data_IF_468063212058
#
_entry.id   IF_468063212058
#
_cell.length_a   1.000
_cell.length_b   1.000
_cell.length_c   1.000
_cell.angle_alpha   90.00
_cell.angle_beta   90.00
_cell.angle_gamma   90.00
#
_symmetry.space_group_name_H-M   'P 1'
#
loop_
_entity.id
_entity.type
_entity.pdbx_description
1 polymer ?
#
# COMPACT_ATOMS: atom_id res chain seq x y z
N UNK A 1 12.90 2.62 12.07
CA UNK A 1 11.65 3.56 12.32
C UNK A 1 11.06 3.94 11.19
N UNK A 2 9.81 2.76 10.65
CA UNK A 2 8.63 3.14 9.78
C UNK A 2 8.19 4.46 9.61
N UNK A 3 8.28 4.92 8.52
CA UNK A 3 7.61 6.37 8.41
C UNK A 3 5.99 6.22 7.83
N UNK A 4 4.82 6.31 9.02
CA UNK A 4 3.73 6.56 8.30
C UNK A 4 3.29 7.93 7.56
N UNK A 5 3.31 7.84 5.95
CA UNK A 5 2.71 8.34 5.05
C UNK A 5 0.96 8.30 5.49
N UNK A 6 0.57 9.80 5.45
CA UNK A 6 -0.57 10.28 5.13
C UNK A 6 -1.09 11.25 4.23
N UNK A 7 -1.60 10.62 3.51
CA UNK A 7 -1.77 11.73 2.22
C UNK A 7 -3.89 12.23 2.66
N UNK A 8 -3.80 13.75 2.42
CA UNK A 8 -5.38 14.53 3.15
C UNK A 8 -5.74 14.20 2.00
N UNK A 9 -5.86 13.92 0.20
CA UNK A 9 -6.79 13.90 -0.69
C UNK A 9 -6.21 12.93 -1.58
N UNK A 10 -6.72 12.11 -2.45
CA UNK A 10 -6.48 11.05 -3.77
C UNK A 10 -6.41 12.00 -4.75
N UNK A 11 -5.58 13.04 -5.34
CA UNK A 11 -5.98 13.94 -6.45
C UNK A 11 -4.33 13.00 -7.06
N UNK A 12 -3.98 13.65 -8.46
CA UNK A 12 -2.78 13.03 -9.58
C UNK A 12 -1.31 14.45 -8.18
N UNK A 13 -1.79 15.35 -7.91
CA UNK A 13 -0.49 16.26 -7.22
C UNK A 13 -0.29 15.00 -5.86
N UNK A 14 -1.06 14.81 -5.19
CA UNK A 14 -0.86 14.36 -3.79
C UNK A 14 -0.23 12.96 -4.11
N UNK A 15 -0.75 12.44 -5.10
CA UNK A 15 0.04 10.90 -5.60
C UNK A 15 1.02 10.97 -5.65
N UNK A 16 1.21 11.96 -6.77
CA UNK A 16 2.97 11.90 -6.97
C UNK A 16 3.67 12.51 -6.36
N UNK A 17 3.52 13.26 -5.57
CA UNK A 17 4.10 13.36 -3.68
C UNK A 17 4.34 12.20 -3.36
N UNK A 18 3.37 11.13 -2.89
CA UNK A 18 2.96 10.24 -2.74
C UNK A 18 4.35 9.33 -3.08
N UNK A 19 4.31 9.11 -4.19
CA UNK A 19 5.31 8.05 -4.85
C UNK A 19 6.64 8.92 -4.65
N UNK A 20 7.30 9.62 -4.98
CA UNK A 20 8.28 10.74 -4.57
C UNK A 20 9.06 10.14 -2.88
N UNK A 21 8.24 10.26 -2.07
CA UNK A 21 8.64 9.75 -1.05
C UNK A 21 8.53 8.12 -0.94
N UNK A 22 7.74 7.42 -1.74
CA UNK A 22 7.98 5.76 -1.85
C UNK A 22 9.48 5.86 -2.04
N UNK A 23 9.74 6.53 -3.21
CA UNK A 23 11.27 6.39 -4.20
C UNK A 23 12.70 6.70 -2.95
N UNK A 24 12.02 7.49 -2.17
CA UNK A 24 13.10 8.02 -1.19
C UNK A 24 13.20 6.74 0.29
N UNK A 25 12.11 5.74 0.31
CA UNK A 25 12.20 5.41 1.32
C UNK A 25 12.58 4.11 0.68
N UNK A 26 12.67 3.51 -0.09
CA UNK A 26 13.11 2.48 -0.65
C UNK A 26 14.32 1.84 -1.16
N UNK A 27 15.06 1.01 -0.67
CA UNK A 27 16.71 1.04 -0.74
C UNK A 27 16.68 0.32 -1.94
N UNK A 28 15.99 -0.62 -2.49
CA UNK A 28 16.02 -1.57 -4.06
C UNK A 28 15.00 -1.61 -4.40
N UNK A 29 15.59 -1.90 -6.33
CA UNK A 29 14.52 -2.12 -7.06
C UNK A 29 13.42 -2.24 -6.59
N UNK A 30 12.51 -1.96 -6.37
CA UNK A 30 11.07 -2.78 -6.26
C UNK A 30 9.60 -2.75 -6.83
N UNK A 31 8.66 -3.38 -6.82
CA UNK A 31 7.83 -3.59 -7.78
C UNK A 31 6.54 -2.49 -6.85
N UNK A 32 5.94 -1.86 -7.28
CA UNK A 32 5.16 -0.42 -7.23
C UNK A 32 3.45 -1.88 -7.69
N UNK A 33 2.52 -2.56 -7.37
CA UNK A 33 0.74 -2.83 -7.79
C UNK A 33 -0.10 -1.75 -7.10
N UNK A 34 -0.72 -1.79 -8.06
CA UNK A 34 -2.50 -1.16 -7.74
C UNK A 34 -3.52 -0.81 -8.90
N UNK A 35 -4.47 -0.74 -8.53
CA UNK A 35 -5.65 -1.07 -9.01
C UNK A 35 -5.46 0.02 -10.18
N UNK A 36 -6.42 0.25 -11.46
CA UNK A 36 -6.79 1.20 -12.03
C UNK A 36 -6.66 2.10 -11.93
N UNK A 37 -7.21 3.02 -11.29
CA UNK A 37 -7.40 4.81 -10.39
C UNK A 37 -7.13 5.43 -11.24
N UNK A 38 -8.11 6.51 -11.27
CA UNK A 38 -7.48 7.95 -12.35
C UNK A 38 -6.22 8.77 -11.77
N UNK A 39 -5.73 8.40 -10.82
CA UNK A 39 -4.49 8.63 -9.61
C UNK A 39 -3.37 8.03 -10.32
N UNK A 40 -3.33 6.73 -10.65
CA UNK A 40 -2.45 5.83 -10.69
C UNK A 40 -1.66 5.74 -11.87
N UNK A 41 -1.08 6.77 -12.54
CA UNK A 41 -0.62 7.40 -14.16
C UNK A 41 1.13 6.39 -13.99
N UNK A 42 1.21 5.76 -14.68
CA UNK A 42 2.61 5.21 -14.89
C UNK A 42 3.29 5.70 -14.94
N UNK A 43 2.94 7.03 -15.75
CA UNK A 43 4.04 8.35 -15.92
C UNK A 43 4.72 8.85 -14.51
N UNK A 44 4.26 8.75 -13.50
CA UNK A 44 4.68 9.23 -12.15
C UNK A 44 6.06 8.14 -11.74
N UNK A 45 6.01 7.02 -12.43
CA UNK A 45 7.36 6.00 -12.02
C UNK A 45 8.65 6.24 -12.82
N UNK A 46 9.47 5.88 -12.11
CA UNK A 46 10.50 5.76 -13.01
C UNK A 46 11.42 4.50 -13.55
N UNK A 47 10.52 3.63 -13.44
CA UNK A 47 10.70 2.49 -14.15
C UNK A 47 11.98 1.18 -13.92
N UNK A 48 13.07 2.33 -13.02
CA UNK A 48 14.46 1.70 -12.94
C UNK A 48 14.24 1.50 -10.97
N UNK A 49 14.07 2.27 -10.24
CA UNK A 49 14.05 2.06 -8.80
C UNK A 49 12.37 1.32 -8.68
N UNK A 50 11.46 2.12 -9.23
CA UNK A 50 10.56 1.50 -9.07
C UNK A 50 9.33 1.58 -9.96
N UNK A 51 9.41 0.30 -10.41
CA UNK A 51 8.48 -0.32 -11.44
C UNK A 51 7.19 -0.55 -10.95
N UNK A 52 6.14 -0.01 -12.14
CA UNK A 52 4.77 -0.02 -11.78
C UNK A 52 4.41 -0.88 -12.42
N UNK A 53 3.19 -1.82 -12.09
CA UNK A 53 2.34 -2.84 -12.49
C UNK A 53 0.81 -2.44 -12.33
N UNK A 54 0.04 -2.17 -12.91
CA UNK A 54 -1.36 -2.52 -12.75
C UNK A 54 -2.24 -3.71 -13.00
N UNK A 55 -2.76 -3.97 -11.86
CA UNK A 55 -3.57 -4.93 -11.37
C UNK A 55 -5.26 -5.03 -13.09
N UNK A 56 -5.72 -6.19 -13.10
CA UNK A 56 -6.58 -6.27 -14.16
C UNK A 56 -7.87 -5.48 -13.77
N UNK A 57 -8.90 -5.25 -14.23
CA UNK A 57 -9.90 -4.15 -14.15
C UNK A 57 -10.66 -5.07 -13.07
N UNK A 58 -11.34 -4.62 -12.23
CA UNK A 58 -12.37 -4.62 -11.26
C UNK A 58 -11.97 -6.42 -10.41
N UNK A 59 -10.73 -6.19 -10.37
CA UNK A 59 -10.75 -7.81 -9.96
C UNK A 59 -9.61 -7.10 -8.26
N UNK A 60 -10.56 -7.05 -7.33
CA UNK A 60 -9.85 -6.72 -6.15
C UNK A 60 -9.54 -7.85 -5.28
N UNK A 61 -10.30 -9.19 -5.79
CA UNK A 61 -9.76 -10.29 -5.08
C UNK A 61 -8.24 -10.35 -5.26
N UNK A 62 -7.10 -9.80 -6.46
CA UNK A 62 -5.97 -9.92 -7.05
C UNK A 62 -5.76 -8.86 -5.87
N UNK A 63 -5.94 -7.97 -5.68
CA UNK A 63 -4.88 -6.72 -4.77
C UNK A 63 -4.49 -7.06 -3.65
N UNK A 64 -3.55 -7.25 -3.17
CA UNK A 64 -2.59 -8.04 -1.68
C UNK A 64 -3.42 -6.85 -1.04
N UNK A 65 -3.69 -5.77 -1.11
CA UNK A 65 -3.97 -4.43 -0.13
C UNK A 65 -5.54 -4.83 0.81
N UNK A 66 -6.25 -5.72 -0.14
CA UNK A 66 -7.48 -6.11 0.65
C UNK A 66 -7.34 -6.50 1.79
N UNK A 67 -6.31 -7.78 1.65
CA UNK A 67 -5.69 -8.67 2.27
C UNK A 67 -5.38 -7.88 3.56
N UNK A 68 -4.34 -6.80 3.58
CA UNK A 68 -4.01 -6.39 4.76
C UNK A 68 -5.03 -4.81 5.59
N UNK A 69 -5.90 -4.70 4.59
CA UNK A 69 -7.40 -4.26 4.84
C UNK A 69 -8.45 -4.51 5.45
N UNK A 70 -8.23 -5.61 5.53
CA UNK A 70 -9.11 -6.96 6.25
C UNK A 70 -8.48 -6.97 7.45
N UNK A 71 -7.16 -7.13 7.65
CA UNK A 71 -7.15 -7.21 8.95
C UNK A 71 -6.96 -5.73 9.79
N UNK A 72 -6.48 -4.73 9.39
CA UNK A 72 -6.52 -3.45 9.95
C UNK A 72 -7.96 -3.44 10.29
N UNK A 73 -9.09 -3.54 9.37
CA UNK A 73 -10.61 -3.33 9.67
C UNK A 73 -10.58 -4.38 11.22
N UNK A 74 -10.36 -5.38 10.81
CA UNK A 74 -10.55 -6.54 11.93
C UNK A 74 -9.90 -5.66 13.37
N UNK A 75 -9.11 -4.55 13.65
CA UNK A 75 -8.58 -4.38 14.31
C UNK A 75 -9.57 -2.64 15.16
N UNK A 76 -10.24 -2.39 14.10
CA UNK A 76 -10.95 -1.20 14.14
C UNK A 76 -12.64 -2.17 14.62
N UNK A 77 -13.00 -3.32 14.47
CA UNK A 77 -14.74 -3.86 14.82
C UNK A 77 -15.28 -3.10 16.14
N UNK A 78 -16.07 -3.00 16.03
CA UNK A 78 -17.00 -2.46 17.48
C UNK A 78 -16.16 -0.97 18.01
N UNK A 79 -15.60 -0.01 17.18
CA UNK A 79 -15.06 0.75 17.81
C UNK A 79 -16.38 1.86 17.17
N UNK A 80 -16.87 3.01 17.74
CA UNK A 80 -16.83 4.82 17.45
C UNK A 80 -15.75 5.31 17.94
N UNK A 81 -15.85 6.51 16.97
CA UNK A 81 -14.79 7.29 16.72
C UNK A 81 -15.34 8.69 16.96
N UNK A 82 -14.92 9.62 18.53
CA UNK A 82 -15.94 10.88 18.38
C UNK A 82 -14.95 11.73 17.24
N UNK A 83 -14.25 12.03 16.57
CA UNK A 83 -13.51 12.44 15.81
C UNK A 83 -12.77 12.15 14.42
N UNK A 84 -12.74 12.39 13.40
CA UNK A 84 -11.39 11.67 12.53
C UNK A 84 -9.86 11.88 12.81
N UNK A 85 -9.43 12.70 13.50
CA UNK A 85 -8.17 12.38 13.97
C UNK A 85 -8.42 11.21 15.11
N UNK A 86 -8.54 10.74 16.20
CA UNK A 86 -9.00 9.49 16.94
C UNK A 86 -8.93 8.55 15.53
N UNK A 87 -9.78 8.40 14.75
CA UNK A 87 -9.62 7.52 14.00
C UNK A 87 -8.19 7.08 12.90
N UNK A 88 -7.52 8.33 12.65
CA UNK A 88 -6.80 8.15 11.92
C UNK A 88 -5.09 7.84 12.87
N UNK A 89 -5.62 8.47 14.18
CA UNK A 89 -4.65 7.57 15.02
C UNK A 89 -4.39 6.21 15.44
N UNK A 90 -5.63 5.98 15.42
CA UNK A 90 -5.66 4.95 15.65
C UNK A 90 -5.27 3.91 14.48
N UNK A 91 -5.70 3.86 13.63
CA UNK A 91 -5.47 3.50 12.22
C UNK A 91 -3.84 3.43 12.12
N UNK A 92 -3.02 4.46 12.50
CA UNK A 92 -1.59 4.74 12.10
C UNK A 92 -1.01 3.50 13.06
N UNK A 93 -1.67 3.68 14.68
CA UNK A 93 -0.71 2.74 15.55
C UNK A 93 -1.16 1.02 15.09
N UNK A 94 -2.64 0.35 13.96
CA UNK A 94 -2.53 -0.20 13.79
C UNK A 94 -1.62 -0.92 12.97
N UNK A 95 -1.33 0.20 12.02
CA UNK A 95 -0.48 0.15 10.86
C UNK A 95 0.96 -0.02 11.25
N UNK A 96 1.77 0.91 12.71
CA UNK A 96 3.01 0.55 12.54
C UNK A 96 3.18 -0.38 13.65
N UNK A 97 2.29 -0.92 14.36
CA UNK A 97 2.09 -2.76 14.76
C UNK A 97 2.27 -3.89 13.60
N UNK A 98 0.98 -3.50 12.27
CA UNK A 98 1.50 -4.48 11.58
C UNK A 98 2.58 -4.59 10.51
N UNK A 99 3.57 -3.27 10.68
CA UNK A 99 5.13 -2.82 10.26
C UNK A 99 6.11 -4.22 10.45
N UNK A 100 6.37 -3.41 11.56
CA UNK A 100 6.84 -4.46 12.66
C UNK A 100 6.79 -6.22 12.86
N UNK A 101 5.28 -6.76 12.25
CA UNK A 101 5.28 -8.25 11.84
C UNK A 101 5.62 -8.17 10.46
N UNK A 102 6.67 -8.69 9.67
CA UNK A 102 6.79 -8.38 8.47
C UNK A 102 6.48 -9.90 7.59
N UNK A 103 6.55 -10.76 8.30
CA UNK A 103 6.32 -12.48 8.49
C UNK A 103 4.86 -12.26 8.07
N UNK A 104 4.24 -11.43 8.80
CA UNK A 104 3.11 -11.83 8.73
C UNK A 104 2.22 -10.85 7.81
N UNK A 105 2.76 -9.61 7.32
CA UNK A 105 2.32 -8.93 6.11
C UNK A 105 2.81 -9.82 4.83
N UNK A 106 3.71 -10.26 5.06
CA UNK A 106 4.14 -11.09 3.44
C UNK A 106 3.53 -12.60 3.77
N UNK A 107 2.91 -13.00 4.70
CA UNK A 107 1.86 -14.11 4.77
C UNK A 107 0.54 -13.91 4.09
N UNK A 108 0.06 -12.51 3.96
CA UNK A 108 -0.84 -12.02 3.67
C UNK A 108 -1.24 -11.67 2.49
N UNK A 109 0.37 -10.78 2.45
CA UNK A 109 0.10 -10.26 0.55
C UNK A 109 0.92 -10.34 -0.28
N UNK A 110 1.90 -11.71 -0.43
CA UNK A 110 2.83 -12.41 -0.89
C UNK A 110 1.86 -13.61 -2.17
N UNK A 111 0.87 -12.86 -2.36
CA UNK A 111 0.30 -13.70 -3.45
C UNK A 111 0.89 -14.88 -4.67
N UNK A 112 0.70 -16.23 -5.24
CA UNK A 112 1.55 -16.79 -5.84
C UNK A 112 1.79 -16.16 -6.87
N UNK A 113 0.83 -15.42 -7.43
CA UNK A 113 1.18 -14.79 -9.22
C UNK A 113 2.12 -13.85 -8.78
N UNK A 114 2.50 -12.98 -7.31
CA UNK A 114 3.58 -11.75 -7.34
C UNK A 114 5.12 -12.87 -7.39
N UNK A 115 4.51 -13.51 -6.42
CA UNK A 115 6.28 -15.09 -6.32
C UNK A 115 6.37 -15.12 -7.60
N UNK A 116 6.01 -15.38 -8.28
CA UNK A 116 6.15 -16.49 -9.78
C UNK A 116 6.71 -15.57 -10.63
N UNK A 117 6.13 -13.98 -10.74
CA UNK A 117 6.98 -12.80 -11.32
C UNK A 117 8.24 -12.92 -11.04
N UNK A 118 8.63 -12.59 -10.13
CA UNK A 118 9.80 -12.24 -9.35
C UNK A 118 10.96 -13.65 -9.86
N UNK A 119 10.57 -14.69 -10.45
CA UNK A 119 11.81 -15.88 -11.00
C UNK A 119 11.82 -15.89 -12.69
N UNK A 120 11.14 -14.45 -12.89
CA UNK A 120 11.48 -14.07 -14.57
C UNK A 120 11.53 -12.76 -14.80
N UNK A 121 12.69 -12.27 -13.92
CA UNK A 121 13.44 -11.59 -14.12
C UNK A 121 14.93 -11.41 -13.82
#
# INVERSE_FOLDING_TARGET
>A
MGKVLRLFCLNSESFSWFIGKVRECIGQKSLFIADGATAHKPQLFDNQKLVFERLPAACPELNPVERFFKEVRKQLKHRVFDSLQQAQDRIQTIVEQLFEQEGKVVSLTCFPYLKNSLSQT
#
